data_IF_364414369793
#
_entry.id   IF_364414369793
#
_cell.length_a   1.000
_cell.length_b   1.000
_cell.length_c   1.000
_cell.angle_alpha   90.00
_cell.angle_beta   90.00
_cell.angle_gamma   90.00
#
_symmetry.space_group_name_H-M   'P 1'
#
loop_
_entity.id
_entity.type
_entity.pdbx_description
1 polymer ?
#
# COMPACT_ATOMS: atom_id res chain seq x y z
N UNK A 1 -51.77 14.23 8.65
CA UNK A 1 -50.73 13.47 7.99
C UNK A 1 -51.17 12.12 7.17
N UNK A 2 -51.44 12.27 5.63
CA UNK A 2 -52.09 11.35 5.28
C UNK A 2 -51.23 10.15 4.60
N UNK A 3 -51.14 9.24 5.82
CA UNK A 3 -50.42 8.01 5.07
C UNK A 3 -51.26 7.05 3.97
N UNK A 4 -51.20 7.26 2.73
CA UNK A 4 -51.71 6.01 1.84
C UNK A 4 -50.90 4.70 2.20
N UNK A 5 -51.29 3.51 2.89
CA UNK A 5 -51.53 2.74 2.27
C UNK A 5 -52.00 1.85 1.52
N UNK A 6 -50.86 1.14 0.60
CA UNK A 6 -51.12 0.58 -1.02
C UNK A 6 -51.91 -1.21 -0.44
N UNK A 7 -52.79 -1.01 -0.11
CA UNK A 7 -53.67 -2.67 -0.32
C UNK A 7 -53.24 -3.19 -0.91
N UNK A 8 -51.84 -4.19 -0.49
CA UNK A 8 -51.63 -5.91 -1.05
C UNK A 8 -50.47 -6.08 -0.56
N UNK A 9 -50.35 -7.00 0.19
CA UNK A 9 -48.92 -7.38 0.73
C UNK A 9 -47.89 -7.16 0.71
N UNK A 10 -47.90 -6.03 0.93
CA UNK A 10 -45.78 -5.80 0.64
C UNK A 10 -45.10 -5.15 1.73
N UNK A 11 -46.04 -4.73 2.58
CA UNK A 11 -45.05 -3.90 3.90
C UNK A 11 -44.31 -2.42 3.47
N UNK A 12 -45.09 -1.66 2.46
CA UNK A 12 -44.75 -0.62 1.64
C UNK A 12 -45.63 0.60 2.58
N UNK A 13 -44.56 1.62 2.89
CA UNK A 13 -45.69 2.70 2.95
C UNK A 13 -44.89 4.26 2.05
N UNK A 14 -45.92 5.12 1.70
CA UNK A 14 -45.10 6.07 1.30
C UNK A 14 -44.84 7.24 1.94
N UNK A 15 -44.07 8.45 2.25
CA UNK A 15 -43.87 9.17 2.71
C UNK A 15 -43.06 10.19 1.86
N UNK A 16 -44.13 11.49 1.72
CA UNK A 16 -43.05 12.84 0.44
C UNK A 16 -42.56 11.90 -0.59
N UNK A 17 -43.24 10.98 -1.15
CA UNK A 17 -43.20 10.25 -2.43
C UNK A 17 -41.39 9.30 -2.56
N UNK A 18 -41.01 9.12 -1.16
CA UNK A 18 -40.51 7.83 -0.83
C UNK A 18 -40.69 6.87 -0.16
N UNK A 19 -40.53 5.61 -1.03
CA UNK A 19 -41.03 4.24 -0.45
C UNK A 19 -40.62 3.78 0.62
N UNK A 20 -40.88 3.34 2.00
CA UNK A 20 -40.46 2.98 3.17
C UNK A 20 -40.98 1.31 3.35
N UNK A 21 -39.93 0.32 3.74
CA UNK A 21 -40.36 -0.58 4.21
C UNK A 21 -40.99 -0.66 5.49
N UNK A 22 -42.36 -0.78 5.84
CA UNK A 22 -42.51 -0.94 7.42
C UNK A 22 -43.37 -2.64 7.78
N UNK A 23 -42.80 -3.31 8.47
CA UNK A 23 -43.43 -4.84 9.20
C UNK A 23 -43.62 -4.69 10.60
N UNK A 24 -44.58 -5.11 11.16
CA UNK A 24 -44.47 -5.01 12.69
C UNK A 24 -43.73 -6.90 12.68
N UNK A 25 -42.96 -6.26 14.17
CA UNK A 25 -42.07 -7.78 14.65
C UNK A 25 -43.07 -8.70 14.89
N UNK A 26 -42.94 -9.96 14.86
CA UNK A 26 -44.15 -11.33 15.15
C UNK A 26 -44.20 -11.26 17.38
N UNK A 27 -45.10 -10.84 17.52
CA UNK A 27 -45.24 -11.21 19.05
C UNK A 27 -44.52 -11.98 20.23
N UNK A 28 -44.16 -13.17 19.68
CA UNK A 28 -43.43 -14.23 20.32
C UNK A 28 -42.05 -13.76 20.55
N UNK A 29 -41.28 -12.62 19.45
CA UNK A 29 -39.85 -12.56 19.45
C UNK A 29 -40.12 -11.02 19.91
N UNK A 30 -40.83 -10.17 20.01
CA UNK A 30 -40.79 -8.57 20.43
C UNK A 30 -40.01 -8.27 21.31
N UNK A 31 -40.49 -9.21 22.06
CA UNK A 31 -39.99 -8.54 23.85
C UNK A 31 -38.10 -8.34 23.54
N UNK A 32 -37.45 -9.10 22.64
CA UNK A 32 -36.03 -8.77 22.56
C UNK A 32 -36.14 -7.23 21.39
N UNK A 33 -36.47 -6.76 21.13
CA UNK A 33 -36.12 -5.82 20.50
C UNK A 33 -37.23 -4.49 21.19
N UNK A 34 -36.43 -3.34 20.75
CA UNK A 34 -37.35 -1.88 22.08
C UNK A 34 -37.63 -1.30 20.59
N UNK A 35 -38.23 -1.87 19.58
CA UNK A 35 -39.59 -1.43 19.05
C UNK A 35 -40.42 -2.28 18.89
N UNK A 36 -41.58 -1.88 18.27
CA UNK A 36 -42.59 -2.86 17.37
C UNK A 36 -42.70 -3.06 16.29
N UNK A 37 -41.88 -2.16 15.28
CA UNK A 37 -41.92 -2.11 14.14
C UNK A 37 -40.27 -2.41 13.78
N UNK A 38 -40.17 -2.88 12.68
CA UNK A 38 -38.99 -2.60 11.19
C UNK A 38 -39.38 -1.53 10.47
N UNK A 39 -38.59 -0.27 10.10
CA UNK A 39 -39.20 0.99 9.77
C UNK A 39 -37.74 1.10 8.68
N UNK A 40 -37.96 0.75 7.69
CA UNK A 40 -36.01 0.91 6.62
C UNK A 40 -37.15 1.68 5.55
N UNK A 41 -35.95 2.93 5.00
CA UNK A 41 -36.09 3.63 3.80
C UNK A 41 -35.60 2.90 2.66
N UNK A 42 -36.43 2.56 1.40
CA UNK A 42 -36.21 1.84 0.27
C UNK A 42 -35.16 2.94 -0.27
N UNK A 43 -35.27 3.93 -0.36
CA UNK A 43 -34.42 5.41 -1.14
C UNK A 43 -34.91 5.19 -3.07
N UNK A 44 -36.23 5.12 -2.91
CA UNK A 44 -36.70 5.10 -4.07
C UNK A 44 -38.17 5.55 -4.20
N UNK A 45 -38.27 5.86 -5.44
CA UNK A 45 -39.84 6.73 -5.54
C UNK A 45 -40.56 6.29 -6.72
N UNK A 46 -39.86 4.71 -7.10
CA UNK A 46 -40.36 3.49 -8.38
C UNK A 46 -41.28 2.77 -7.23
N UNK A 47 -42.34 2.59 -7.30
CA UNK A 47 -43.02 1.42 -6.84
C UNK A 47 -42.68 -0.04 -7.07
N UNK A 48 -42.45 -0.57 -8.38
CA UNK A 48 -41.56 -1.57 -8.59
C UNK A 48 -40.81 -1.86 -8.37
N UNK A 49 -39.09 -0.93 -8.13
CA UNK A 49 -38.33 -1.20 -7.38
C UNK A 49 -38.32 -1.49 -5.59
N UNK A 50 -39.56 -0.66 -4.97
CA UNK A 50 -40.23 -0.77 -4.38
C UNK A 50 -40.81 -2.28 -3.37
N UNK A 51 -41.23 -2.36 -4.22
CA UNK A 51 -42.09 -3.69 -4.08
C UNK A 51 -40.84 -5.56 -4.16
N UNK A 52 -40.08 -5.24 -5.28
CA UNK A 52 -39.16 -5.51 -5.39
C UNK A 52 -37.82 -5.80 -3.85
N UNK A 53 -37.61 -4.70 -3.65
CA UNK A 53 -36.57 -4.57 -2.50
C UNK A 53 -37.48 -5.16 -0.97
N UNK A 54 -39.02 -4.99 -1.00
CA UNK A 54 -39.65 -5.20 0.28
C UNK A 54 -39.91 -6.94 -0.11
N UNK A 55 -39.84 -7.24 -0.99
CA UNK A 55 -39.94 -8.98 -0.75
C UNK A 55 -38.90 -9.38 -0.41
N UNK A 56 -37.43 -9.02 -1.13
CA UNK A 56 -36.08 -9.17 -0.28
C UNK A 56 -35.76 -8.95 0.88
N UNK A 57 -36.54 -8.03 1.41
CA UNK A 57 -35.86 -7.43 2.99
C UNK A 57 -36.99 -8.93 3.86
N UNK A 58 -38.46 -9.02 3.39
CA UNK A 58 -39.09 -9.75 4.06
C UNK A 58 -38.46 -11.16 4.49
N UNK A 59 -38.05 -11.50 3.23
CA UNK A 59 -37.79 -13.16 3.36
C UNK A 59 -36.41 -13.09 4.28
N UNK A 60 -35.57 -12.12 4.12
CA UNK A 60 -34.37 -11.74 5.05
C UNK A 60 -34.87 -11.82 6.45
N UNK A 61 -35.72 -10.66 6.83
CA UNK A 61 -36.25 -10.49 8.13
C UNK A 61 -37.18 -11.82 8.47
N UNK A 62 -37.89 -13.02 7.63
CA UNK A 62 -38.13 -14.39 8.48
C UNK A 62 -37.11 -14.94 8.86
N UNK A 63 -35.78 -15.23 7.56
CA UNK A 63 -34.73 -16.21 8.06
C UNK A 63 -34.60 -15.53 9.68
N UNK A 64 -34.10 -13.99 9.81
CA UNK A 64 -33.71 -13.66 11.12
C UNK A 64 -34.35 -14.38 12.28
N UNK A 65 -35.40 -14.20 11.60
CA UNK A 65 -36.76 -14.18 12.83
C UNK A 65 -36.26 -15.71 13.45
N UNK A 66 -36.44 -16.52 12.76
CA UNK A 66 -36.56 -18.35 12.46
C UNK A 66 -35.91 -18.82 13.37
N UNK A 67 -34.40 -17.90 12.75
CA UNK A 67 -33.03 -17.97 13.47
C UNK A 67 -33.29 -18.04 14.85
N UNK A 68 -34.10 -16.67 15.60
CA UNK A 68 -34.25 -16.42 16.96
C UNK A 68 -35.28 -17.28 17.50
N UNK A 69 -36.24 -18.17 16.80
CA UNK A 69 -36.96 -18.42 17.68
C UNK A 69 -36.18 -19.84 17.69
N UNK A 70 -35.53 -20.63 17.09
CA UNK A 70 -34.57 -21.77 16.95
C UNK A 70 -33.59 -21.91 18.40
N UNK A 71 -32.99 -20.49 18.34
CA UNK A 71 -32.20 -20.25 20.02
C UNK A 71 -33.10 -20.00 21.09
N UNK A 72 -34.20 -19.50 20.61
CA UNK A 72 -35.51 -20.43 22.04
C UNK A 72 -35.79 -21.44 22.70
N UNK A 73 -35.38 -22.57 21.54
CA UNK A 73 -35.62 -23.98 21.75
C UNK A 73 -34.56 -24.27 22.63
N UNK A 74 -34.51 -25.23 23.60
CA UNK A 74 -33.77 -25.72 25.12
C UNK A 74 -33.92 -27.49 24.02
N UNK A 75 -32.37 -27.59 23.64
CA UNK A 75 -32.20 -29.13 23.60
C UNK A 75 -32.94 -30.05 23.62
N UNK A 76 -33.94 -29.68 24.95
CA UNK A 76 -34.94 -30.53 25.79
C UNK A 76 -36.13 -30.37 25.19
N UNK A 77 -36.68 -29.40 24.51
CA UNK A 77 -38.11 -29.14 24.01
C UNK A 77 -37.51 -29.81 22.27
N UNK A 78 -36.32 -29.65 21.40
CA UNK A 78 -36.23 -30.73 20.34
C UNK A 78 -35.96 -32.02 20.35
N UNK A 79 -36.23 -32.68 21.78
CA UNK A 79 -36.24 -34.18 21.74
C UNK A 79 -34.84 -34.62 20.97
N UNK A 80 -34.03 -33.38 20.88
CA UNK A 80 -32.44 -34.05 20.84
C UNK A 80 -31.90 -34.45 22.50
N UNK A 81 -31.16 -35.90 22.65
CA UNK A 81 -30.47 -35.90 23.28
C UNK A 81 -29.26 -35.75 22.99
N UNK A 82 -28.64 -34.39 23.54
CA UNK A 82 -27.21 -34.03 23.10
C UNK A 82 -27.09 -35.70 24.35
N UNK A 83 -26.55 -36.50 23.15
CA UNK A 83 -25.35 -37.39 23.72
C UNK A 83 -24.51 -36.06 24.54
N UNK A 84 -24.06 -36.56 25.57
CA UNK A 84 -23.54 -35.34 26.31
C UNK A 84 -21.93 -35.85 25.61
N UNK A 85 -21.80 -34.71 24.89
CA UNK A 85 -20.89 -34.73 23.97
C UNK A 85 -20.12 -34.21 25.24
N UNK A 86 -18.88 -35.16 25.88
CA UNK A 86 -18.01 -34.73 26.70
C UNK A 86 -17.48 -33.51 26.38
N UNK A 87 -17.88 -32.40 25.79
CA UNK A 87 -17.35 -31.07 26.09
C UNK A 87 -16.36 -31.39 27.40
N UNK A 88 -15.19 -32.05 27.03
CA UNK A 88 -13.89 -31.36 27.21
C UNK A 88 -14.07 -30.21 26.96
N UNK A 89 -14.30 -29.56 27.96
CA UNK A 89 -14.09 -28.01 27.77
C UNK A 89 -12.51 -27.78 26.72
N UNK A 90 -12.67 -28.20 25.67
CA UNK A 90 -12.02 -27.30 24.85
C UNK A 90 -12.29 -25.86 25.30
N UNK A 91 -11.17 -25.64 26.03
CA UNK A 91 -10.92 -24.13 26.82
C UNK A 91 -11.18 -23.12 24.89
N UNK A 92 -11.92 -22.40 24.11
CA UNK A 92 -12.32 -21.89 23.36
C UNK A 92 -10.67 -21.93 22.60
N UNK A 93 -10.44 -22.41 21.81
CA UNK A 93 -8.92 -22.47 21.02
C UNK A 93 -8.81 -20.80 21.02
N UNK A 94 -8.38 -20.58 21.73
CA UNK A 94 -8.17 -18.66 22.07
C UNK A 94 -7.57 -18.73 20.68
N UNK A 95 -7.83 -18.08 19.52
CA UNK A 95 -6.84 -17.82 18.53
C UNK A 95 -6.21 -16.73 18.78
N UNK A 96 -4.74 -16.80 18.86
CA UNK A 96 -3.99 -15.50 19.21
C UNK A 96 -3.62 -14.82 18.38
N UNK A 97 -3.31 -13.21 18.30
CA UNK A 97 -3.01 -12.64 17.36
C UNK A 97 -1.33 -13.16 17.01
N UNK A 98 -0.94 -14.24 16.99
CA UNK A 98 0.72 -15.26 16.72
C UNK A 98 0.14 -15.84 15.93
N UNK A 99 -1.08 -16.59 16.24
CA UNK A 99 -1.44 -17.65 15.05
C UNK A 99 -2.13 -16.69 13.95
N UNK A 100 -2.95 -15.65 14.34
CA UNK A 100 -3.34 -14.97 13.05
C UNK A 100 -2.24 -14.17 12.28
N UNK A 101 -0.84 -14.10 12.53
CA UNK A 101 0.39 -13.42 12.31
C UNK A 101 0.92 -14.79 11.23
N UNK A 102 0.93 -16.02 12.22
CA UNK A 102 1.77 -16.96 11.20
C UNK A 102 0.38 -17.77 9.83
N UNK A 103 -0.22 -17.44 10.62
CA UNK A 103 -1.54 -17.90 9.25
C UNK A 103 -1.56 -16.75 7.66
N UNK A 104 -1.34 -15.33 8.66
CA UNK A 104 -1.29 -14.43 7.50
C UNK A 104 0.09 -14.28 6.42
N UNK A 105 1.57 -14.78 7.15
CA UNK A 105 2.98 -15.51 6.78
C UNK A 105 2.66 -16.48 5.82
N UNK A 106 1.86 -17.58 6.49
CA UNK A 106 2.08 -18.38 5.78
C UNK A 106 1.01 -18.21 4.36
N UNK A 107 -0.01 -17.63 4.52
CA UNK A 107 -0.93 -17.56 2.96
C UNK A 107 -0.18 -16.23 2.40
N UNK A 108 -0.22 -15.46 2.64
CA UNK A 108 0.29 -13.98 2.05
C UNK A 108 1.88 -13.96 1.93
N UNK A 109 2.82 -14.63 2.26
CA UNK A 109 4.21 -14.02 2.43
C UNK A 109 5.04 -15.04 1.13
N UNK A 110 4.27 -15.74 -0.04
CA UNK A 110 4.85 -16.43 -0.75
C UNK A 110 5.68 -15.35 -2.01
N UNK A 111 6.66 -15.32 -2.23
CA UNK A 111 7.52 -14.32 -2.80
C UNK A 111 7.48 -13.22 -2.74
N UNK A 112 7.14 -12.93 -1.18
CA UNK A 112 7.26 -11.42 -0.88
C UNK A 112 8.36 -10.96 0.02
N UNK A 113 9.01 -9.62 -0.25
CA UNK A 113 10.44 -9.20 -0.08
C UNK A 113 10.28 -9.20 1.69
N UNK A 114 11.54 -9.45 2.30
CA UNK A 114 11.90 -9.16 3.66
C UNK A 114 11.49 -8.27 4.08
N UNK A 115 11.13 -6.69 3.79
CA UNK A 115 10.21 -6.18 4.68
C UNK A 115 8.68 -6.24 4.70
N UNK A 116 7.96 -6.63 4.27
CA UNK A 116 6.68 -7.43 4.21
C UNK A 116 6.76 -8.47 5.94
N UNK A 117 7.41 -9.28 5.79
CA UNK A 117 7.80 -10.19 7.24
C UNK A 117 8.12 -9.22 8.22
N UNK A 118 8.77 -8.19 7.93
CA UNK A 118 9.92 -7.45 9.01
C UNK A 118 8.63 -6.44 9.58
N UNK A 119 8.08 -5.56 8.75
CA UNK A 119 6.39 -4.95 8.94
C UNK A 119 5.47 -5.43 9.89
N UNK A 120 4.91 -7.30 9.37
CA UNK A 120 3.78 -7.97 10.12
C UNK A 120 4.17 -8.11 11.25
N UNK A 121 5.61 -8.54 11.31
CA UNK A 121 6.05 -9.08 12.76
C UNK A 121 6.19 -7.99 13.54
N UNK A 122 7.00 -6.67 13.14
CA UNK A 122 6.91 -5.89 14.22
C UNK A 122 5.36 -5.14 14.62
N UNK A 123 4.68 -5.23 13.54
CA UNK A 123 3.27 -4.35 13.52
C UNK A 123 2.34 -5.32 15.05
N UNK A 124 2.56 -6.61 15.13
CA UNK A 124 2.47 -7.09 16.04
C UNK A 124 2.72 -7.40 17.36
N UNK A 125 4.22 -7.01 17.35
CA UNK A 125 4.75 -6.66 18.09
C UNK A 125 4.63 -5.68 18.94
N UNK A 126 4.28 -4.45 18.30
CA UNK A 126 3.77 -3.19 19.08
C UNK A 126 2.65 -3.57 19.40
N UNK A 127 1.59 -4.31 19.03
CA UNK A 127 0.27 -4.84 19.95
C UNK A 127 0.34 -5.28 20.96
N UNK A 128 1.57 -6.47 20.75
CA UNK A 128 1.33 -7.16 21.90
C UNK A 128 2.12 -6.42 23.13
N UNK A 129 2.63 -5.20 23.21
CA UNK A 129 2.98 -4.45 24.37
C UNK A 129 2.06 -3.73 25.09
N UNK A 130 1.11 -3.35 24.35
CA UNK A 130 -0.18 -2.61 24.76
C UNK A 130 -1.09 -3.06 25.11
N UNK A 131 -1.49 -4.55 24.41
CA UNK A 131 -2.51 -4.94 24.40
C UNK A 131 -2.72 -5.75 25.86
N UNK A 132 -3.80 -5.43 26.58
CA UNK A 132 -4.16 -6.49 27.63
C UNK A 132 -4.18 -8.33 27.19
N UNK A 133 -5.26 -8.18 26.13
CA UNK A 133 -5.19 -9.49 25.54
C UNK A 133 -4.49 -9.78 24.29
N UNK A 134 -4.27 -11.30 24.06
CA UNK A 134 -3.76 -11.88 22.57
C UNK A 134 -4.85 -12.17 21.60
N UNK A 135 -6.14 -12.62 22.22
CA UNK A 135 -7.37 -13.23 21.72
C UNK A 135 -7.66 -12.39 20.42
N UNK A 136 -7.60 -13.02 19.55
CA UNK A 136 -8.54 -12.03 18.57
C UNK A 136 -9.69 -11.67 18.97
N UNK A 137 -10.94 -12.43 18.84
CA UNK A 137 -11.72 -11.75 19.32
C UNK A 137 -12.19 -11.19 20.58
N UNK A 138 -11.51 -11.31 21.83
CA UNK A 138 -11.08 -10.28 22.72
C UNK A 138 -10.80 -9.06 22.74
N UNK A 139 -10.18 -8.12 21.22
CA UNK A 139 -9.87 -6.94 21.36
C UNK A 139 -11.13 -6.01 21.20
N UNK A 140 -11.21 -5.24 22.16
CA UNK A 140 -12.22 -3.62 21.79
C UNK A 140 -11.57 -2.54 21.23
N UNK A 141 -12.59 -2.32 20.81
CA UNK A 141 -12.28 -0.41 20.67
C UNK A 141 -11.29 0.26 21.31
N UNK A 142 -11.43 -0.08 22.33
CA UNK A 142 -10.42 0.39 23.74
C UNK A 142 -8.94 0.19 23.40
N UNK A 143 -9.05 -1.16 22.70
CA UNK A 143 -7.27 -1.55 22.64
C UNK A 143 -6.63 -1.46 21.17
N UNK A 144 -7.87 -0.90 20.10
CA UNK A 144 -7.34 -0.28 18.94
C UNK A 144 -6.82 1.49 19.22
N UNK A 145 -7.54 2.13 20.17
CA UNK A 145 -7.37 3.68 20.54
C UNK A 145 -5.88 3.57 21.59
N UNK A 146 -6.02 2.41 22.25
CA UNK A 146 -4.83 2.71 23.05
C UNK A 146 -3.41 2.28 22.37
N UNK A 147 -3.49 1.36 21.42
CA UNK A 147 -2.13 0.63 20.34
C UNK A 147 -1.74 1.95 19.27
N UNK A 148 -3.19 2.71 19.24
CA UNK A 148 -2.44 4.62 18.31
C UNK A 148 -2.04 5.05 19.47
N UNK A 149 -2.39 5.09 20.61
CA UNK A 149 -1.68 6.29 21.39
C UNK A 149 -0.22 5.85 21.60
N UNK A 150 0.18 4.46 21.72
CA UNK A 150 1.61 3.81 22.32
C UNK A 150 2.08 4.09 20.69
N UNK A 151 2.07 4.15 19.81
CA UNK A 151 2.78 3.98 18.73
C UNK A 151 3.25 5.55 18.58
N UNK A 152 2.09 6.78 18.72
CA UNK A 152 2.43 8.10 18.70
C UNK A 152 3.49 8.41 19.95
N UNK A 153 3.46 7.61 21.08
CA UNK A 153 3.82 8.23 22.43
C UNK A 153 5.25 7.27 22.13
N UNK A 154 5.79 6.47 20.76
CA UNK A 154 7.48 5.92 20.41
C UNK A 154 7.51 7.02 19.42
N UNK A 155 6.76 8.21 19.11
CA UNK A 155 7.42 9.08 18.06
C UNK A 155 7.27 8.42 16.93
N UNK A 156 6.40 7.94 16.43
CA UNK A 156 5.89 7.54 15.46
C UNK A 156 5.04 8.60 14.55
N UNK A 157 5.35 8.95 13.20
CA UNK A 157 4.78 9.38 12.27
C UNK A 157 3.25 9.24 12.20
N UNK A 158 2.54 10.01 11.59
CA UNK A 158 1.01 9.39 11.24
C UNK A 158 0.94 8.63 10.06
N UNK A 159 1.44 8.62 8.91
CA UNK A 159 2.10 7.72 8.19
C UNK A 159 2.88 6.56 8.35
N UNK A 160 3.49 6.25 9.14
CA UNK A 160 3.91 5.08 9.85
C UNK A 160 2.81 4.29 10.73
N UNK A 161 1.99 5.32 11.41
CA UNK A 161 1.08 4.76 12.23
C UNK A 161 0.25 3.72 11.36
N UNK A 162 -0.43 4.77 10.29
CA UNK A 162 -1.19 4.21 8.63
C UNK A 162 -0.62 2.82 9.14
N UNK A 163 0.58 2.85 8.21
CA UNK A 163 1.48 1.39 7.68
C UNK A 163 1.23 0.73 8.59
N UNK A 164 0.97 0.52 10.14
CA UNK A 164 1.32 -0.59 11.21
C UNK A 164 -0.34 -0.62 11.12
N UNK A 165 -0.96 -0.03 11.35
CA UNK A 165 -2.43 -0.33 11.15
C UNK A 165 -2.80 -0.60 10.06
N UNK A 166 -2.79 -0.86 9.25
CA UNK A 166 -2.89 -1.38 7.55
C UNK A 166 -2.31 -2.98 8.15
N UNK A 167 -1.43 -3.14 8.71
CA UNK A 167 -0.86 -4.39 8.41
C UNK A 167 -1.75 -5.23 9.26
N UNK A 168 -1.67 -4.68 10.83
CA UNK A 168 -2.60 -5.53 11.61
C UNK A 168 -4.35 -5.68 11.13
N UNK A 169 -4.79 -4.82 10.32
CA UNK A 169 -6.42 -4.92 9.83
C UNK A 169 -6.21 -6.06 9.11
N UNK A 170 -4.73 -6.41 8.19
CA UNK A 170 -4.75 -7.26 6.99
C UNK A 170 -5.00 -8.54 7.83
N UNK A 171 -3.81 -8.91 8.91
CA UNK A 171 -3.72 -9.94 9.52
C UNK A 171 -4.73 -10.79 10.15
N UNK A 172 -5.66 -9.69 10.72
CA UNK A 172 -7.04 -9.64 11.87
C UNK A 172 -7.99 -10.39 10.67
N UNK A 173 -8.32 -9.43 10.12
CA UNK A 173 -8.89 -9.49 8.76
C UNK A 173 -9.23 -10.94 7.92
N UNK A 174 -7.66 -11.55 8.02
CA UNK A 174 -7.51 -12.99 7.18
C UNK A 174 -7.76 -13.63 8.07
N UNK A 175 -7.46 -13.27 9.38
CA UNK A 175 -8.19 -14.57 10.69
C UNK A 175 -9.37 -15.06 10.93
N UNK A 176 -10.05 -13.59 11.04
CA UNK A 176 -11.53 -13.51 10.90
C UNK A 176 -12.09 -14.74 9.78
N UNK A 177 -11.80 -14.78 8.57
CA UNK A 177 -12.13 -14.95 7.32
C UNK A 177 -11.85 -16.60 7.20
N UNK A 178 -10.42 -16.53 7.43
CA UNK A 178 -10.05 -18.11 7.14
C UNK A 178 -10.34 -19.06 8.32
N UNK A 179 -10.59 -18.06 9.85
CA UNK A 179 -10.87 -19.19 10.89
C UNK A 179 -12.34 -19.23 11.30
N UNK A 180 -13.47 -18.64 10.66
CA UNK A 180 -14.65 -18.13 10.85
C UNK A 180 -14.95 -17.87 11.93
N UNK A 181 -14.28 -16.71 12.68
CA UNK A 181 -14.15 -15.82 14.31
C UNK A 181 -15.74 -14.60 14.04
N UNK A 182 -16.94 -15.38 15.41
CA UNK A 182 -17.28 -14.37 15.03
C UNK A 182 -17.22 -12.87 15.81
N UNK A 183 -16.70 -12.09 15.16
CA UNK A 183 -15.96 -10.62 15.17
C UNK A 183 -15.69 -9.88 14.97
N UNK A 184 -15.82 -8.01 14.80
CA UNK A 184 -15.23 -7.13 14.10
C UNK A 184 -13.79 -7.02 13.95
N UNK A 185 -13.45 -6.51 13.07
CA UNK A 185 -12.07 -5.72 13.30
C UNK A 185 -11.77 -4.77 13.84
N UNK A 186 -12.24 -4.56 15.22
CA UNK A 186 -11.64 -2.70 15.71
C UNK A 186 -10.67 -2.09 15.62
N UNK A 187 -9.63 -2.44 14.74
CA UNK A 187 -8.45 -1.62 13.96
C UNK A 187 -8.93 -1.36 12.15
N UNK A 188 -10.05 -1.85 12.14
CA UNK A 188 -10.60 -1.13 10.60
C UNK A 188 -10.91 0.00 10.68
N UNK A 189 -11.60 0.38 11.81
CA UNK A 189 -12.46 1.94 11.77
C UNK A 189 -11.68 2.42 12.33
N UNK A 190 -10.36 2.68 13.19
CA UNK A 190 -9.66 3.65 14.07
C UNK A 190 -9.26 4.77 13.09
N UNK A 191 -9.72 5.63 13.53
CA UNK A 191 -8.92 7.00 13.43
C UNK A 191 -7.83 7.14 13.58
N UNK A 192 -7.28 7.62 12.41
CA UNK A 192 -5.73 8.53 13.04
C UNK A 192 -5.25 9.76 12.31
N UNK A 193 -5.28 10.49 13.19
CA UNK A 193 -4.64 12.00 12.81
C UNK A 193 -3.93 12.30 11.76
N UNK A 194 -4.16 13.16 10.80
CA UNK A 194 -3.45 13.52 9.93
C UNK A 194 -1.90 13.98 10.48
N UNK A 195 -0.89 14.07 10.01
CA UNK A 195 0.36 15.11 10.67
C UNK A 195 0.39 16.35 9.15
N UNK A 196 0.52 17.34 9.27
CA UNK A 196 0.30 18.44 9.19
C UNK A 196 1.68 18.00 8.55
N UNK A 197 2.78 17.86 9.10
CA UNK A 197 3.98 18.08 8.69
C UNK A 197 4.61 17.30 7.93
N UNK A 198 3.85 16.53 7.33
CA UNK A 198 4.95 15.30 6.17
C UNK A 198 5.26 16.34 5.65
N UNK A 199 6.55 16.36 5.59
CA UNK A 199 7.95 16.95 5.31
C UNK A 199 7.94 16.98 3.55
N UNK A 200 7.46 17.33 3.23
CA UNK A 200 7.52 16.99 1.43
C UNK A 200 8.81 17.01 0.95
N UNK A 201 9.29 15.89 0.33
CA UNK A 201 10.69 15.85 -0.06
C UNK A 201 11.15 17.07 -1.33
N UNK A 202 11.99 17.70 -1.33
CA UNK A 202 12.35 18.87 -2.41
C UNK A 202 12.90 18.54 -3.17
N UNK A 203 13.07 18.89 -4.36
CA UNK A 203 13.99 18.91 -5.30
C UNK A 203 14.88 19.43 -4.74
N UNK A 204 17.08 18.76 -5.37
CA UNK A 204 17.84 19.56 -5.38
C UNK A 204 17.66 20.34 -5.80
N UNK A 205 18.27 21.64 -5.88
CA UNK A 205 18.27 22.91 -6.57
C UNK A 205 19.54 22.76 -7.89
N UNK A 206 18.90 23.49 -9.54
CA UNK A 206 20.03 22.89 -10.05
C UNK A 206 21.20 23.52 -10.27
N UNK A 207 21.97 24.61 -9.11
CA UNK A 207 23.39 25.34 -8.80
C UNK A 207 23.82 23.91 -8.16
N UNK A 208 23.15 23.35 -6.65
CA UNK A 208 23.48 22.78 -5.99
C UNK A 208 23.67 21.30 -6.88
N UNK A 209 22.60 20.75 -7.31
CA UNK A 209 22.92 19.46 -8.95
C UNK A 209 24.21 19.96 -9.36
N UNK A 210 24.28 21.17 -10.12
CA UNK A 210 25.58 21.42 -11.01
C UNK A 210 27.32 21.10 -10.34
N UNK A 211 27.03 21.96 -8.84
CA UNK A 211 28.05 21.80 -8.04
C UNK A 211 28.45 20.11 -7.38
N UNK A 212 27.38 19.28 -7.52
CA UNK A 212 27.49 17.96 -6.59
C UNK A 212 28.24 17.09 -8.14
N UNK A 213 27.42 17.36 -9.37
CA UNK A 213 27.65 16.74 -10.44
C UNK A 213 29.57 16.69 -10.75
N UNK A 214 29.75 17.98 -10.59
CA UNK A 214 31.26 18.35 -10.60
C UNK A 214 32.10 17.46 -9.74
N UNK A 215 31.86 17.70 -8.62
CA UNK A 215 32.31 17.29 -7.51
C UNK A 215 32.79 15.50 -7.38
N UNK A 216 31.53 15.00 -7.83
CA UNK A 216 31.50 13.64 -8.58
C UNK A 216 32.77 13.58 -8.92
N UNK A 217 32.69 14.03 -10.48
CA UNK A 217 33.83 13.68 -11.60
C UNK A 217 35.60 13.91 -10.58
N UNK A 218 35.48 15.01 -10.20
CA UNK A 218 36.88 15.63 -9.05
C UNK A 218 36.76 14.69 -8.31
N UNK A 219 36.57 13.76 -7.50
CA UNK A 219 36.62 12.96 -6.53
C UNK A 219 37.00 11.24 -7.01
N UNK A 220 35.81 11.42 -8.33
CA UNK A 220 36.58 9.93 -9.24
C UNK A 220 35.74 8.68 -8.39
N UNK A 221 35.16 8.42 -7.08
CA UNK A 221 35.44 7.10 -6.81
C UNK A 221 33.57 6.53 -7.17
N UNK A 222 33.76 4.91 -6.33
CA UNK A 222 32.90 4.37 -6.51
C UNK A 222 31.21 5.06 -6.51
N UNK A 223 30.90 5.61 -5.30
CA UNK A 223 30.06 6.30 -4.91
C UNK A 223 29.64 7.47 -5.23
N UNK A 224 30.72 8.23 -6.03
CA UNK A 224 30.10 9.37 -6.63
C UNK A 224 30.09 8.46 -7.99
N UNK A 225 30.22 7.98 -8.66
CA UNK A 225 30.02 7.68 -9.71
C UNK A 225 28.33 6.70 -9.72
N UNK A 226 27.97 6.32 -9.04
CA UNK A 226 26.54 6.09 -8.34
C UNK A 226 25.59 7.03 -8.18
N UNK A 227 26.32 8.33 -7.82
CA UNK A 227 25.72 9.51 -7.36
C UNK A 227 25.28 10.00 -8.51
N UNK A 228 26.26 10.26 -9.48
CA UNK A 228 26.29 10.93 -11.22
C UNK A 228 25.11 10.10 -11.86
N UNK A 229 25.22 9.22 -11.49
CA UNK A 229 24.40 7.85 -12.55
C UNK A 229 22.92 8.41 -12.34
N UNK A 230 22.59 8.53 -10.83
CA UNK A 230 21.50 8.73 -10.43
C UNK A 230 21.30 10.43 -11.24
N UNK A 231 21.90 10.95 -10.79
CA UNK A 231 21.64 12.90 -10.78
C UNK A 231 20.92 12.95 -12.61
N UNK A 232 21.22 12.29 -13.37
CA UNK A 232 20.65 12.52 -14.11
C UNK A 232 19.86 11.57 -15.04
N UNK A 233 20.02 10.38 -14.48
CA UNK A 233 18.74 9.07 -14.88
C UNK A 233 17.80 9.15 -13.72
N UNK A 234 17.35 9.56 -12.37
CA UNK A 234 16.17 9.75 -11.94
C UNK A 234 15.84 8.18 -11.37
N UNK A 235 16.70 6.96 -11.38
CA UNK A 235 16.84 5.77 -10.94
C UNK A 235 16.59 6.09 -9.44
N UNK A 236 15.67 4.99 -9.26
CA UNK A 236 15.68 4.47 -7.63
C UNK A 236 16.72 4.04 -7.05
N UNK A 237 17.37 4.31 -5.98
CA UNK A 237 18.85 4.18 -5.54
C UNK A 237 18.77 2.32 -5.86
N UNK A 238 17.87 1.74 -5.20
CA UNK A 238 17.79 0.41 -5.32
C UNK A 238 17.73 -0.31 -6.81
N UNK A 239 17.52 0.63 -7.55
CA UNK A 239 17.16 0.32 -9.13
C UNK A 239 18.83 0.26 -9.50
N UNK A 240 19.62 1.49 -9.20
CA UNK A 240 21.14 2.11 -9.50
C UNK A 240 22.07 0.64 -9.03
N UNK A 241 22.22 0.90 -7.62
CA UNK A 241 22.82 -0.05 -6.85
C UNK A 241 22.83 -1.49 -7.39
N UNK A 242 21.49 -1.89 -7.90
CA UNK A 242 21.42 -3.44 -8.39
C UNK A 242 21.48 -3.35 -10.06
N UNK A 243 22.58 -2.47 -10.36
CA UNK A 243 22.27 -2.68 -11.36
C UNK A 243 23.38 -3.68 -12.07
N UNK A 244 23.31 -4.51 -13.23
CA UNK A 244 24.50 -5.45 -13.71
C UNK A 244 25.32 -4.85 -14.84
N UNK A 245 26.83 -5.34 -14.78
CA UNK A 245 27.47 -4.06 -15.95
C UNK A 245 27.01 -4.31 -17.25
N UNK A 246 26.00 -5.41 -17.97
CA UNK A 246 26.12 -5.69 -19.30
C UNK A 246 24.78 -4.70 -18.85
N UNK A 247 23.93 -4.81 -18.14
CA UNK A 247 22.72 -3.48 -18.17
C UNK A 247 23.34 -1.97 -18.51
N UNK A 248 24.54 -1.79 -18.77
CA UNK A 248 24.62 -0.68 -19.08
C UNK A 248 25.86 -0.51 -20.37
N UNK A 249 24.85 -0.19 -21.38
CA UNK A 249 25.13 -0.15 -22.67
C UNK A 249 25.83 0.77 -22.88
N UNK A 250 27.24 1.48 -23.78
CA UNK A 250 27.77 2.35 -24.24
C UNK A 250 28.11 2.72 -25.33
N UNK A 251 28.27 1.11 -26.30
CA UNK A 251 28.65 1.16 -27.87
C UNK A 251 27.80 1.36 -28.94
N UNK A 252 26.68 2.17 -28.13
CA UNK A 252 25.38 1.79 -29.19
C UNK A 252 25.40 3.31 -29.81
N UNK A 253 25.46 4.14 -30.68
CA UNK A 253 24.74 5.33 -31.07
C UNK A 253 23.88 6.28 -30.03
N UNK A 254 22.94 5.73 -29.03
CA UNK A 254 22.91 6.05 -28.37
C UNK A 254 22.81 5.35 -26.84
N UNK A 255 23.76 5.92 -26.10
CA UNK A 255 24.03 5.28 -24.54
C UNK A 255 22.88 5.08 -23.91
N UNK A 256 22.60 4.18 -22.96
CA UNK A 256 21.23 4.07 -22.35
C UNK A 256 21.69 2.44 -20.73
N UNK A 257 20.76 2.72 -20.23
CA UNK A 257 20.80 1.63 -19.39
C UNK A 257 19.20 0.84 -19.75
N UNK A 258 19.76 -0.61 -19.20
CA UNK A 258 18.24 -1.43 -19.84
C UNK A 258 17.79 -2.04 -18.00
N UNK A 259 16.97 -1.31 -17.88
CA UNK A 259 17.08 -1.53 -16.53
C UNK A 259 15.40 -2.92 -16.51
N UNK A 260 16.38 -3.87 -16.14
CA UNK A 260 15.45 -4.76 -16.00
C UNK A 260 15.45 -5.77 -14.73
N UNK A 261 14.49 -6.88 -14.24
CA UNK A 261 14.66 -7.53 -12.82
C UNK A 261 16.18 -8.23 -12.88
N UNK A 262 16.36 -8.53 -12.04
CA UNK A 262 17.45 -10.18 -11.78
C UNK A 262 16.78 -10.42 -10.50
N UNK A 263 17.53 -12.30 -10.28
CA UNK A 263 17.60 -12.64 -9.36
C UNK A 263 17.86 -11.71 -7.69
N UNK A 264 19.09 -11.09 -7.79
CA UNK A 264 19.43 -9.70 -6.49
C UNK A 264 18.35 -8.77 -6.27
N UNK A 265 17.81 -8.51 -7.52
CA UNK A 265 17.37 -7.21 -7.21
C UNK A 265 15.77 -7.44 -8.38
N UNK A 266 14.79 -7.38 -7.61
CA UNK A 266 13.50 -7.61 -8.21
C UNK A 266 13.06 -5.57 -8.68
N UNK A 267 12.50 -5.47 -8.95
CA UNK A 267 11.79 -4.11 -9.83
C UNK A 267 10.12 -3.90 -8.89
N UNK A 268 10.36 -2.35 -8.31
CA UNK A 268 9.15 -2.58 -7.39
C UNK A 268 7.67 -2.59 -8.27
N UNK A 269 7.62 -2.01 -9.53
CA UNK A 269 6.09 -2.62 -10.31
C UNK A 269 6.74 -2.66 -11.88
N UNK A 270 5.64 -3.46 -12.43
CA UNK A 270 6.36 -3.66 -13.81
C UNK A 270 6.87 -2.95 -14.90
N UNK A 271 5.64 -1.74 -14.68
CA UNK A 271 6.34 -0.18 -15.64
C UNK A 271 7.72 0.25 -14.86
N UNK A 272 8.51 -0.21 -13.64
CA UNK A 272 9.84 0.28 -13.93
C UNK A 272 10.42 -0.39 -14.37
N UNK A 273 10.49 -1.60 -15.15
CA UNK A 273 11.57 -2.13 -16.31
C UNK A 273 11.27 -1.44 -17.35
N UNK A 274 12.72 -0.61 -17.80
CA UNK A 274 12.43 0.55 -18.78
C UNK A 274 13.97 0.77 -19.67
N UNK A 275 14.28 1.60 -20.32
CA UNK A 275 15.60 2.04 -21.06
C UNK A 275 15.70 3.51 -20.56
N UNK A 276 16.66 3.51 -20.66
CA UNK A 276 16.81 5.15 -20.03
C UNK A 276 18.08 5.91 -20.36
N UNK A 277 17.66 6.45 -21.16
CA UNK A 277 19.17 7.41 -21.92
C UNK A 277 20.00 7.70 -21.16
N UNK A 278 21.56 7.56 -20.83
CA UNK A 278 22.28 8.21 -21.01
C UNK A 278 23.15 9.55 -21.14
N UNK A 279 22.76 10.55 -20.10
CA UNK A 279 23.72 12.12 -20.82
C UNK A 279 24.68 12.61 -19.84
N UNK A 280 25.09 13.43 -20.44
CA UNK A 280 26.14 14.20 -19.36
C UNK A 280 26.70 13.43 -17.94
N UNK A 281 26.85 14.12 -16.86
CA UNK A 281 27.42 12.92 -16.18
C UNK A 281 26.86 12.06 -15.59
N UNK A 282 25.94 11.06 -15.93
CA UNK A 282 25.42 10.05 -15.81
C UNK A 282 26.18 9.07 -17.33
N UNK A 283 26.33 9.51 -18.05
CA UNK A 283 27.37 8.85 -19.06
C UNK A 283 28.67 8.84 -18.84
N UNK A 284 29.14 9.95 -18.15
CA UNK A 284 30.47 9.89 -17.44
C UNK A 284 30.72 8.79 -16.60
N UNK A 285 29.59 8.71 -15.65
CA UNK A 285 29.66 7.41 -14.59
C UNK A 285 29.93 6.10 -14.95
N UNK A 286 28.59 5.93 -16.19
CA UNK A 286 28.31 4.60 -17.20
C UNK A 286 29.64 4.12 -17.46
N UNK A 287 30.31 5.22 -18.18
CA UNK A 287 31.76 4.65 -18.63
C UNK A 287 32.96 4.05 -17.85
N UNK A 288 33.06 4.99 -16.51
CA UNK A 288 33.75 4.37 -14.93
C UNK A 288 33.67 3.25 -14.48
N UNK A 289 32.04 2.99 -14.25
CA UNK A 289 31.54 1.64 -14.23
C UNK A 289 32.01 0.45 -15.21
N UNK A 290 31.56 0.71 -16.52
CA UNK A 290 32.23 -0.06 -17.19
C UNK A 290 33.72 -0.70 -17.48
N UNK A 291 34.39 0.41 -16.83
CA UNK A 291 35.95 -0.21 -17.37
C UNK A 291 36.48 -0.31 -15.78
N UNK A 292 36.03 -0.13 -14.57
CA UNK A 292 36.57 -0.41 -13.08
C UNK A 292 35.42 -1.71 -13.19
N UNK A 293 34.30 -1.93 -13.23
CA UNK A 293 33.67 -3.62 -12.36
C UNK A 293 33.25 -4.26 -13.89
N UNK A 294 33.20 -5.50 -13.18
CA UNK A 294 33.16 -6.97 -14.54
C UNK A 294 31.47 -7.03 -14.10
N UNK A 295 31.13 -7.39 -13.40
CA UNK A 295 29.81 -7.94 -12.75
C UNK A 295 28.92 -7.25 -12.32
N UNK A 296 28.87 -6.55 -11.45
CA UNK A 296 27.96 -5.79 -10.69
C UNK A 296 28.43 -4.25 -10.86
N UNK A 297 27.68 -3.20 -11.12
CA UNK A 297 27.93 -1.76 -11.09
C UNK A 297 28.66 -1.10 -9.95
N UNK A 298 27.93 -1.91 -8.40
CA UNK A 298 28.16 -1.53 -7.57
C UNK A 298 28.47 -2.37 -6.67
N UNK A 299 29.61 -3.69 -6.31
CA UNK A 299 29.54 -4.28 -6.05
C UNK A 299 29.88 -4.61 -5.10
N UNK A 300 30.02 -3.11 -4.07
CA UNK A 300 30.08 -2.97 -2.44
C UNK A 300 28.51 -3.13 -1.52
N UNK A 301 27.33 -3.06 -2.43
CA UNK A 301 26.67 -3.08 -1.94
C UNK A 301 25.41 -4.22 -2.88
N UNK A 302 25.88 -5.04 -3.01
CA UNK A 302 25.33 -6.76 -3.46
C UNK A 302 26.20 -7.81 -2.87
N UNK A 303 25.03 -8.26 -2.11
CA UNK A 303 25.65 -9.67 -1.57
C UNK A 303 25.27 -10.54 -2.19
N UNK A 304 25.43 -12.11 -2.46
CA UNK A 304 25.18 -12.98 -3.37
C UNK A 304 23.66 -13.31 -3.69
N UNK A 305 22.60 -12.78 -2.96
CA UNK A 305 21.61 -12.41 -2.94
C UNK A 305 20.38 -11.48 -3.09
N UNK A 306 21.29 -10.32 -2.50
CA UNK A 306 20.16 -9.23 -1.99
C UNK A 306 21.37 -7.86 -2.21
N UNK A 307 20.53 -6.94 -2.66
CA UNK A 307 20.44 -5.38 -2.57
C UNK A 307 21.01 -4.88 -1.34
N UNK A 308 22.06 -4.65 -0.49
CA UNK A 308 21.99 -3.13 0.28
C UNK A 308 21.79 -1.98 0.14
N UNK A 309 20.65 -1.33 -0.06
CA UNK A 309 20.50 0.17 -0.64
C UNK A 309 20.25 0.71 0.57
N UNK A 310 20.30 0.50 1.59
CA UNK A 310 19.76 1.15 2.77
C UNK A 310 21.64 1.47 3.12
N UNK A 311 22.58 0.76 3.25
CA UNK A 311 23.98 1.48 3.57
C UNK A 311 24.21 2.47 2.09
N UNK A 312 23.64 2.25 1.52
CA UNK A 312 23.94 3.07 -0.03
C UNK A 312 23.29 4.11 0.58
N UNK A 313 22.44 4.53 0.68
CA UNK A 313 21.67 5.25 1.24
C UNK A 313 22.41 6.30 1.94
N UNK A 314 22.81 5.52 3.49
CA UNK A 314 23.58 6.28 4.75
C UNK A 314 24.74 6.73 4.19
N UNK A 315 25.26 5.93 3.13
CA UNK A 315 26.64 6.92 2.82
C UNK A 315 26.63 8.07 2.16
N UNK A 316 25.81 7.92 1.09
CA UNK A 316 25.41 8.88 -0.07
C UNK A 316 24.73 10.46 0.70
N UNK A 317 24.00 9.78 1.66
CA UNK A 317 23.22 10.69 2.30
C UNK A 317 23.98 12.06 3.42
N UNK A 318 24.80 10.75 3.94
CA UNK A 318 25.55 12.02 5.08
C UNK A 318 26.91 12.73 3.88
N UNK A 319 27.45 12.34 2.75
CA UNK A 319 28.46 13.15 2.10
C UNK A 319 27.23 14.59 1.33
N UNK A 320 25.80 14.28 1.16
CA UNK A 320 24.82 15.31 0.34
C UNK A 320 24.47 16.18 1.31
N UNK A 321 24.55 15.67 2.67
CA UNK A 321 23.93 16.59 4.02
C UNK A 321 24.45 17.92 3.86
N UNK A 322 25.88 18.14 3.69
CA UNK A 322 26.47 19.55 3.78
C UNK A 322 26.20 20.39 2.35
N UNK A 323 25.67 19.72 1.28
CA UNK A 323 25.97 19.98 -0.02
C UNK A 323 24.48 20.57 -0.19
N UNK A 324 23.53 20.17 -0.02
CA UNK A 324 22.21 20.37 -0.10
C UNK A 324 21.77 21.02 0.91
N UNK A 325 20.41 21.53 0.47
CA UNK A 325 19.47 22.36 1.54
C UNK A 325 19.04 21.01 2.14
N UNK A 326 18.22 21.80 3.95
CA UNK A 326 18.03 20.81 4.35
C UNK A 326 16.59 20.09 3.84
N UNK A 327 16.48 18.31 4.12
CA UNK A 327 15.15 17.53 4.13
C UNK A 327 15.44 17.29 2.30
N UNK A 328 16.77 17.81 1.81
CA UNK A 328 16.92 17.11 0.42
C UNK A 328 17.95 15.73 0.79
N UNK A 329 17.77 14.82 -0.06
CA UNK A 329 18.30 12.96 0.35
C UNK A 329 18.21 12.97 -1.12
N UNK A 330 19.21 11.48 -1.49
CA UNK A 330 19.92 10.81 -2.83
C UNK A 330 18.23 10.23 -3.78
N UNK A 331 17.00 10.25 -2.92
CA UNK A 331 15.68 10.57 -3.86
C UNK A 331 15.08 11.83 -4.28
N UNK A 332 15.87 12.80 -3.56
CA UNK A 332 15.15 14.23 -4.17
C UNK A 332 16.02 14.29 -5.70
N UNK A 333 16.77 13.90 -6.26
CA UNK A 333 17.59 13.51 -7.62
C UNK A 333 16.07 13.23 -8.48
N UNK A 334 15.34 12.37 -8.00
CA UNK A 334 14.28 12.08 -8.73
C UNK A 334 13.49 12.72 -8.64
N UNK A 335 13.15 13.75 -8.32
CA UNK A 335 12.29 14.63 -8.09
C UNK A 335 13.08 16.31 -8.78
N UNK A 336 14.25 16.20 -8.72
CA UNK A 336 14.49 17.04 -9.50
C UNK A 336 14.48 16.58 -11.39
N UNK A 337 14.97 15.68 -11.60
CA UNK A 337 14.75 14.91 -12.85
C UNK A 337 13.87 15.21 -13.56
N UNK A 338 12.34 14.77 -12.91
CA UNK A 338 11.02 15.60 -13.03
C UNK A 338 10.89 16.89 -13.28
N UNK A 339 11.19 17.53 -12.62
CA UNK A 339 10.89 19.11 -12.60
C UNK A 339 12.02 19.78 -13.92
N UNK A 340 13.13 19.06 -13.95
CA UNK A 340 13.73 19.76 -14.98
C UNK A 340 13.34 19.11 -16.10
N UNK A 341 12.54 18.18 -16.92
CA UNK A 341 11.96 17.83 -17.89
C UNK A 341 10.60 18.46 -17.76
N UNK A 342 10.14 18.54 -16.86
CA UNK A 342 8.65 20.04 -17.09
C UNK A 342 9.21 20.90 -17.29
N UNK A 343 10.21 21.74 -16.74
CA UNK A 343 11.36 22.94 -16.80
C UNK A 343 11.31 23.22 -18.70
N UNK A 344 11.73 21.85 -19.73
CA UNK A 344 12.06 21.69 -20.92
C UNK A 344 10.92 21.68 -21.67
N UNK A 345 9.47 21.55 -21.15
CA UNK A 345 8.35 20.64 -21.90
C UNK A 345 7.72 19.81 -21.93
N UNK A 346 8.79 19.39 -21.28
CA UNK A 346 8.53 17.58 -21.88
C UNK A 346 7.03 16.76 -21.71
N UNK A 347 6.48 16.16 -22.27
CA UNK A 347 5.13 15.58 -22.19
C UNK A 347 4.97 14.43 -21.29
N UNK A 348 4.18 14.99 -19.87
CA UNK A 348 4.00 14.21 -18.87
C UNK A 348 4.32 12.85 -19.14
N UNK A 349 3.43 12.02 -20.27
CA UNK A 349 3.70 10.53 -20.48
C UNK A 349 5.43 10.33 -20.62
N UNK A 350 6.17 10.87 -21.40
CA UNK A 350 7.44 10.65 -21.68
C UNK A 350 8.15 10.46 -20.56
N UNK A 351 7.72 12.00 -19.39
CA UNK A 351 8.19 12.19 -18.25
C UNK A 351 8.39 10.70 -17.20
N UNK A 352 7.21 10.54 -16.95
CA UNK A 352 6.79 9.41 -16.52
C UNK A 352 7.18 8.09 -17.38
N UNK A 353 7.67 7.64 -18.74
CA UNK A 353 8.09 6.37 -19.46
C UNK A 353 9.48 6.54 -18.67
N UNK A 354 10.21 8.07 -18.70
CA UNK A 354 11.50 8.19 -18.52
C UNK A 354 11.78 7.56 -17.30
N UNK A 355 11.12 8.35 -15.84
CA UNK A 355 11.00 8.05 -14.76
C UNK A 355 10.75 6.38 -13.99
N UNK A 356 9.41 5.76 -15.15
CA UNK A 356 9.19 4.33 -14.53
C UNK A 356 8.28 5.18 -13.47
N UNK A 357 7.30 6.04 -13.46
CA UNK A 357 6.11 6.53 -12.70
C UNK A 357 4.95 5.70 -13.34
N UNK A 358 4.01 5.47 -12.70
CA UNK A 358 2.31 4.98 -13.18
C UNK A 358 1.76 6.24 -13.83
N UNK A 359 1.48 6.36 -14.88
CA UNK A 359 0.68 7.39 -15.80
C UNK A 359 -0.91 6.89 -15.55
N UNK A 360 -1.55 7.81 -14.71
CA UNK A 360 -2.95 7.85 -15.29
C UNK A 360 -3.62 7.29 -16.09
N UNK A 361 -4.67 7.01 -16.71
CA UNK A 361 -5.31 6.31 -18.17
C UNK A 361 -5.15 4.73 -18.61
N UNK A 362 -6.41 4.49 -19.14
CA UNK A 362 -6.64 3.41 -19.65
C UNK A 362 -5.63 3.61 -21.32
N UNK A 363 -5.81 4.60 -22.03
CA UNK A 363 -5.06 4.74 -23.14
C UNK A 363 -3.34 4.59 -23.05
N UNK A 364 -2.69 4.35 -22.02
CA UNK A 364 -1.53 4.03 -22.04
C UNK A 364 -0.92 2.98 -21.63
N UNK A 365 -2.06 1.85 -21.71
CA UNK A 365 -1.77 0.34 -21.22
C UNK A 365 -1.59 0.05 -23.08
N UNK A 366 -2.16 0.56 -24.02
CA UNK A 366 -1.83 -0.14 -25.15
C UNK A 366 -0.47 0.46 -25.87
N UNK A 367 0.02 -0.58 -26.64
CA UNK A 367 0.98 0.26 -27.64
C UNK A 367 2.53 -0.63 -26.84
N UNK A 368 3.83 -0.08 -27.27
CA UNK A 368 4.82 -0.43 -26.60
C UNK A 368 5.81 0.33 -26.15
N UNK A 369 5.03 1.57 -25.55
CA UNK A 369 5.44 2.62 -24.99
C UNK A 369 6.53 3.53 -26.08
N UNK A 370 7.61 4.57 -25.34
CA UNK A 370 8.48 5.47 -26.15
C UNK A 370 9.45 4.60 -26.46
N UNK A 371 9.99 5.05 -27.61
CA UNK A 371 11.30 4.53 -28.00
C UNK A 371 12.79 5.26 -27.61
N UNK A 372 13.40 4.59 -27.23
CA UNK A 372 14.77 5.48 -27.30
C UNK A 372 14.97 6.88 -27.64
N UNK A 373 14.57 6.72 -28.18
CA UNK A 373 15.45 8.08 -29.45
C UNK A 373 14.51 9.33 -28.84
N UNK A 374 12.95 8.87 -28.61
CA UNK A 374 11.83 9.98 -28.24
C UNK A 374 12.80 10.46 -26.32
N UNK A 375 12.73 9.52 -26.08
CA UNK A 375 13.54 9.82 -24.69
C UNK A 375 14.80 10.50 -24.41
N UNK A 376 15.53 10.01 -25.44
CA UNK A 376 16.85 10.94 -25.40
C UNK A 376 16.55 12.31 -26.08
N UNK A 377 15.88 12.64 -26.95
CA UNK A 377 15.93 13.70 -27.24
C UNK A 377 15.07 15.09 -26.34
N UNK A 378 14.46 14.40 -25.44
CA UNK A 378 14.11 15.19 -24.49
C UNK A 378 14.95 15.50 -22.84
N UNK A 379 15.78 13.57 -22.83
CA UNK A 379 16.88 14.43 -21.77
C UNK A 379 17.98 15.15 -22.47
N UNK A 380 18.46 15.16 -23.26
CA UNK A 380 19.43 15.92 -23.96
C UNK A 380 19.19 17.46 -23.89
N UNK A 381 18.12 17.80 -23.68
CA UNK A 381 17.75 19.41 -23.23
C UNK A 381 17.96 19.72 -22.10
N UNK A 382 17.43 18.72 -21.04
CA UNK A 382 17.98 18.94 -19.64
C UNK A 382 19.27 18.84 -18.96
N UNK A 383 20.60 18.75 -19.71
CA UNK A 383 21.83 18.92 -19.36
C UNK A 383 21.50 20.01 -18.82
N UNK A 384 22.73 20.00 -17.67
CA UNK A 384 23.31 21.15 -16.85
C UNK A 384 24.17 21.87 -17.74
N UNK A 385 24.50 23.30 -18.67
CA UNK A 385 25.51 23.60 -19.39
C UNK A 385 26.25 23.97 -18.46
N UNK A 386 27.88 23.00 -18.84
CA UNK A 386 29.18 22.84 -18.02
C UNK A 386 29.12 21.83 -17.37
N UNK A 387 28.16 20.37 -17.84
CA UNK A 387 28.99 19.36 -18.02
C UNK A 387 29.78 18.96 -18.95
N UNK A 388 30.92 19.19 -18.69
CA UNK A 388 31.87 18.61 -20.15
C UNK A 388 31.47 17.59 -20.65
N UNK A 389 31.31 16.97 -21.72
CA UNK A 389 31.15 16.01 -22.67
C UNK A 389 31.86 14.80 -22.57
#
# INVERSE_FOLDING_TARGET
>A
MNQTVIQNSSYIISHNGIFYYSRRIPADIRKRFNKDRVIISLRTRSQAKALQSSSTLSDRLERYWESLRLELFHSRELGLNTIASVHEKLEPSSFSVSDALNLYLKLKGGGRRKTFFQLANRSVEYLKEVSSTTVVESFQPADATAFRAHLFQKGLSSASVRRIFSSIKSIINLAIKEQGLVCQNVFAATFIPDDDASKRRLPIPIEALFAIQKECIEIDDENRWLLALISDTGMRLSEAVGLHVDDIIIDQSIPFIDLKPHPWRSLKTTGSQRQIPLIGTSYWAAKRVKHYNKRYAFSRYINQSEVNSNSASAAINKWLKPRTPDGCVVHSFRHSIRDRLRAVECPSDIVDAIGGWTTSGIGQRYGAGYDLNVKYKWMKRILVRGSTT
#
